data_IF_192892529357
#
_entry.id   IF_192892529357
#
_cell.length_a   1.000
_cell.length_b   1.000
_cell.length_c   1.000
_cell.angle_alpha   90.00
_cell.angle_beta   90.00
_cell.angle_gamma   90.00
#
_symmetry.space_group_name_H-M   'P 1'
#
loop_
_entity.id
_entity.type
_entity.pdbx_description
1 polymer ?
#
# COMPACT_ATOMS: atom_id res chain seq x y z
N UNK A 1 -7.74 14.91 -24.41
CA UNK A 1 -7.34 15.32 -23.01
C UNK A 1 -6.41 14.39 -22.26
N UNK A 2 -5.29 14.42 -22.28
CA UNK A 2 -4.17 13.55 -21.72
C UNK A 2 -4.77 12.93 -20.35
N UNK A 3 -4.89 12.19 -19.61
CA UNK A 3 -5.39 11.56 -18.23
C UNK A 3 -3.54 11.51 -18.12
N UNK A 4 -3.66 12.57 -17.12
CA UNK A 4 -2.41 13.33 -16.60
C UNK A 4 -1.86 11.67 -15.29
N UNK A 5 -1.05 10.58 -15.80
CA UNK A 5 -0.44 10.06 -15.09
C UNK A 5 -0.58 9.69 -13.52
N UNK A 6 -1.42 8.78 -12.83
CA UNK A 6 -1.54 9.04 -11.71
C UNK A 6 -0.01 9.00 -10.81
N UNK A 7 -0.59 10.36 -9.95
CA UNK A 7 0.49 10.39 -9.08
C UNK A 7 1.31 9.33 -8.27
N UNK A 8 2.57 9.04 -7.95
CA UNK A 8 3.28 8.27 -7.52
C UNK A 8 2.78 8.15 -5.97
N UNK A 9 2.64 7.01 -5.36
CA UNK A 9 1.82 6.38 -3.96
C UNK A 9 3.16 7.13 -3.12
N UNK A 10 3.56 7.91 -1.79
CA UNK A 10 3.84 8.32 -0.79
C UNK A 10 4.25 6.93 -0.57
N UNK A 11 5.70 6.91 0.26
CA UNK A 11 5.96 5.18 0.55
C UNK A 11 7.54 5.47 1.96
N UNK A 12 6.84 4.88 2.85
CA UNK A 12 8.11 4.69 3.71
C UNK A 12 9.02 3.20 3.57
N UNK A 13 10.25 3.14 3.57
CA UNK A 13 11.09 2.17 2.62
C UNK A 13 11.91 1.76 4.35
N UNK A 14 12.29 0.35 4.30
CA UNK A 14 13.01 -0.35 4.84
C UNK A 14 13.89 -1.57 3.72
N UNK A 15 15.13 -0.64 3.98
CA UNK A 15 16.06 -1.06 2.57
C UNK A 15 16.62 -2.85 3.61
N UNK A 16 16.66 -3.87 2.65
CA UNK A 16 17.17 -4.83 3.04
C UNK A 16 18.57 -4.74 3.26
N UNK A 17 19.01 -5.34 4.11
CA UNK A 17 20.42 -5.54 5.03
C UNK A 17 21.80 -5.67 3.70
N UNK A 18 21.27 -6.73 3.08
CA UNK A 18 22.25 -7.28 1.80
C UNK A 18 21.30 -7.10 0.75
N UNK A 19 21.91 -7.61 -0.33
CA UNK A 19 21.44 -7.18 -1.90
C UNK A 19 20.16 -7.63 -1.88
N UNK A 20 19.36 -6.95 -2.51
CA UNK A 20 17.87 -6.64 -2.93
C UNK A 20 17.42 -7.71 -3.64
N UNK A 21 16.61 -9.10 -3.74
CA UNK A 21 16.45 -10.04 -4.37
C UNK A 21 14.49 -10.00 -4.31
N UNK A 22 13.96 -9.71 -3.21
CA UNK A 22 12.73 -9.94 -3.04
C UNK A 22 12.14 -8.63 -2.47
N UNK A 23 10.99 -8.21 -2.71
CA UNK A 23 9.97 -7.26 -2.03
C UNK A 23 8.70 -7.78 -1.52
N UNK A 24 8.38 -6.59 -0.27
CA UNK A 24 7.13 -7.12 0.54
C UNK A 24 6.41 -5.32 0.36
N UNK A 25 5.42 -5.31 -0.20
CA UNK A 25 4.75 -4.26 -0.03
C UNK A 25 3.41 -4.34 0.56
N UNK A 26 3.67 -3.56 2.12
CA UNK A 26 2.92 -3.98 3.51
C UNK A 26 1.73 -2.69 3.32
N UNK A 27 0.69 -3.13 3.01
CA UNK A 27 -0.46 -1.98 3.10
C UNK A 27 -0.90 -1.68 4.59
N UNK A 28 -1.40 -0.30 4.91
CA UNK A 28 -1.57 0.08 5.96
C UNK A 28 -3.23 -0.01 6.24
N UNK A 29 -3.93 -0.24 7.58
CA UNK A 29 -5.28 -0.31 7.43
C UNK A 29 -5.90 1.28 7.02
N UNK A 30 -7.48 1.18 7.27
CA UNK A 30 -8.13 2.42 7.28
C UNK A 30 -7.57 3.75 8.03
N UNK A 31 -7.48 4.70 7.34
CA UNK A 31 -7.26 5.80 8.00
C UNK A 31 -5.67 5.62 8.81
N UNK A 32 -4.61 4.87 8.29
CA UNK A 32 -3.33 4.97 8.67
C UNK A 32 -2.54 6.10 7.38
N UNK A 33 -1.06 5.70 7.24
CA UNK A 33 -0.08 5.75 6.47
C UNK A 33 0.99 4.94 6.37
N UNK A 34 1.58 4.66 5.26
CA UNK A 34 2.72 4.02 5.56
C UNK A 34 3.58 3.81 6.53
N UNK A 35 4.11 5.11 7.04
CA UNK A 35 4.86 5.69 8.32
C UNK A 35 4.48 5.03 9.33
N UNK A 36 2.75 5.60 9.38
CA UNK A 36 2.32 4.98 11.23
C UNK A 36 1.98 3.33 10.70
N UNK A 37 1.92 2.57 9.94
CA UNK A 37 2.07 0.83 9.91
C UNK A 37 3.77 0.63 9.84
N UNK A 38 4.37 1.28 9.76
CA UNK A 38 6.01 1.13 9.79
C UNK A 38 6.17 1.13 11.62
N UNK A 39 6.16 2.55 11.87
CA UNK A 39 6.08 2.65 13.20
C UNK A 39 5.29 2.19 14.22
N UNK A 40 3.96 1.42 14.29
CA UNK A 40 3.43 0.31 14.91
C UNK A 40 3.93 -0.94 14.91
N UNK A 41 4.44 -1.47 13.54
CA UNK A 41 4.84 -2.81 13.78
C UNK A 41 6.27 -2.37 14.68
N UNK A 42 7.25 -1.26 13.98
CA UNK A 42 8.32 -1.20 14.67
C UNK A 42 8.32 -1.32 16.54
N UNK A 43 6.96 -1.01 16.93
CA UNK A 43 6.89 -1.00 18.32
C UNK A 43 6.51 -1.96 19.01
N UNK A 44 5.84 -3.13 18.10
CA UNK A 44 5.07 -4.91 18.30
C UNK A 44 6.68 -5.55 18.31
N UNK A 45 7.61 -5.48 17.35
CA UNK A 45 8.41 -6.25 17.38
C UNK A 45 10.13 -5.46 18.11
N UNK A 46 9.79 -4.28 18.69
CA UNK A 46 10.69 -4.06 19.25
C UNK A 46 12.33 -3.39 18.42
N UNK A 47 11.77 -3.55 16.89
CA UNK A 47 12.37 -3.41 15.78
C UNK A 47 12.18 -2.91 14.61
N UNK A 48 13.11 -2.51 13.72
CA UNK A 48 11.82 -2.40 12.03
C UNK A 48 11.98 -3.94 11.79
N UNK A 49 11.48 -4.14 10.57
CA UNK A 49 10.59 -5.46 10.16
C UNK A 49 11.83 -5.24 8.89
N UNK A 50 13.36 -5.24 9.32
CA UNK A 50 14.16 -5.76 8.21
C UNK A 50 14.67 -7.38 7.91
N UNK A 51 15.15 -7.17 6.31
CA UNK A 51 15.48 -8.64 6.38
C UNK A 51 16.87 -8.68 5.10
N UNK A 52 17.67 -9.65 4.96
CA UNK A 52 18.59 -9.82 4.70
C UNK A 52 18.40 -9.56 3.10
N UNK A 53 17.48 -9.59 2.53
CA UNK A 53 17.01 -10.11 0.72
C UNK A 53 15.94 -9.27 0.62
N UNK A 54 15.60 -9.03 1.47
CA UNK A 54 13.69 -8.40 1.19
C UNK A 54 13.77 -6.82 1.42
N UNK A 55 12.92 -5.83 0.37
CA UNK A 55 12.95 -4.51 0.98
C UNK A 55 11.62 -4.55 1.13
N UNK A 56 11.20 -3.72 1.89
CA UNK A 56 10.05 -4.07 2.75
C UNK A 56 9.49 -2.21 2.35
N UNK A 57 8.37 -2.38 1.56
CA UNK A 57 7.52 -0.78 1.35
C UNK A 57 6.39 -0.70 2.25
N UNK A 58 6.02 0.22 2.65
CA UNK A 58 4.80 0.42 3.08
C UNK A 58 4.24 2.17 2.49
N UNK A 59 3.67 1.83 1.77
CA UNK A 59 2.61 2.32 0.54
C UNK A 59 1.42 2.94 1.35
N UNK A 60 1.28 4.52 1.26
CA UNK A 60 0.23 5.94 1.82
C UNK A 60 -0.90 5.20 1.08
N UNK A 61 -1.95 5.19 1.30
CA UNK A 61 -3.61 5.94 0.27
C UNK A 61 -3.42 7.09 0.32
N UNK A 62 -4.11 7.12 -0.89
CA UNK A 62 -3.74 8.98 -0.88
C UNK A 62 -5.71 9.07 -0.10
N UNK A 63 -5.59 10.37 0.50
CA UNK A 63 -6.39 11.01 0.86
C UNK A 63 -7.82 10.73 0.50
N UNK A 64 -9.28 10.34 0.62
CA UNK A 64 -9.96 10.53 -0.19
C UNK A 64 -11.21 10.58 0.78
N UNK A 65 -12.73 11.01 0.08
CA UNK A 65 -13.85 10.42 0.87
C UNK A 65 -13.99 8.96 0.93
N UNK A 66 -14.55 8.88 2.73
CA UNK A 66 -14.44 7.79 3.11
C UNK A 66 -16.07 7.42 3.44
N UNK A 67 -16.97 6.85 2.91
CA UNK A 67 -18.57 6.80 3.07
C UNK A 67 -18.72 6.17 4.03
N UNK A 68 -18.36 5.44 5.16
CA UNK A 68 -18.05 5.22 6.83
C UNK A 68 -18.04 6.21 7.31
N UNK A 69 -17.04 7.22 6.97
CA UNK A 69 -16.70 8.35 8.07
C UNK A 69 -17.80 10.02 7.33
N UNK A 70 -18.99 9.16 6.54
CA UNK A 70 -20.09 10.12 6.33
C UNK A 70 -19.22 11.30 5.25
N UNK A 71 -18.40 11.05 4.70
CA UNK A 71 -17.78 11.37 3.48
C UNK A 71 -16.48 11.95 4.27
N UNK A 72 -16.49 12.19 4.95
CA UNK A 72 -14.82 12.80 6.03
C UNK A 72 -13.47 12.10 4.84
N UNK A 73 -12.45 13.06 4.70
CA UNK A 73 -10.93 13.04 3.97
C UNK A 73 -10.43 11.86 4.91
N UNK A 74 -9.82 10.55 4.71
CA UNK A 74 -8.85 9.77 5.21
C UNK A 74 -8.17 8.84 4.59
N UNK A 75 -7.31 8.14 4.80
CA UNK A 75 -6.22 7.73 4.03
C UNK A 75 -6.79 6.23 3.77
N UNK A 76 -7.59 5.84 2.87
CA UNK A 76 -8.26 4.56 2.12
C UNK A 76 -7.83 4.10 0.84
N UNK A 77 -7.53 2.60 0.91
CA UNK A 77 -7.79 2.08 -0.57
C UNK A 77 -8.83 2.65 -1.16
N UNK A 78 -9.78 2.07 -0.66
CA UNK A 78 -10.85 1.93 -1.71
C UNK A 78 -12.19 2.50 -0.42
N UNK A 79 -13.28 2.57 -0.91
CA UNK A 79 -14.38 2.85 -0.39
C UNK A 79 -15.26 1.19 0.10
N UNK A 80 -16.30 1.78 1.30
CA UNK A 80 -17.13 0.79 1.53
C UNK A 80 -18.20 1.30 1.94
N UNK A 81 -19.52 0.65 1.13
CA UNK A 81 -20.93 0.91 1.58
C UNK A 81 -21.61 0.86 3.25
N UNK A 82 -20.90 0.02 3.69
CA UNK A 82 -20.98 -0.38 4.88
C UNK A 82 -19.61 -0.96 5.43
N UNK A 83 -19.23 -1.29 7.14
CA UNK A 83 -18.53 -2.26 7.92
C UNK A 83 -19.26 -3.24 7.58
N UNK A 84 -19.46 -4.25 6.95
CA UNK A 84 -20.30 -5.44 7.16
C UNK A 84 -19.76 -6.19 5.55
N UNK A 85 -19.78 -7.55 5.96
CA UNK A 85 -19.55 -8.68 5.00
C UNK A 85 -20.74 -8.81 4.07
N UNK A 86 -21.92 -8.96 3.93
CA UNK A 86 -23.08 -9.21 3.92
C UNK A 86 -23.68 -7.41 2.82
N UNK A 87 -22.86 -6.77 2.09
CA UNK A 87 -22.85 -5.74 1.18
C UNK A 87 -22.07 -5.68 -0.21
N UNK A 88 -22.87 -5.32 -1.23
CA UNK A 88 -21.58 -5.21 -1.99
C UNK A 88 -20.37 -4.42 -1.71
N UNK A 89 -19.11 -4.56 -2.61
CA UNK A 89 -18.12 -4.19 -2.80
C UNK A 89 -17.75 -3.18 -3.52
N UNK A 90 -17.10 -1.69 -2.83
CA UNK A 90 -17.14 -0.75 -3.97
C UNK A 90 -16.19 -0.91 -5.59
N UNK A 91 -16.19 -1.32 -6.18
CA UNK A 91 -15.54 -2.06 -7.60
C UNK A 91 -15.04 -1.08 -7.92
N UNK A 92 -15.63 -0.29 -8.19
CA UNK A 92 -14.64 1.25 -9.11
C UNK A 92 -13.51 1.77 -8.15
N UNK A 93 -14.14 1.68 -7.02
CA UNK A 93 -12.64 2.57 -5.72
C UNK A 93 -11.54 1.44 -5.91
N UNK A 94 -11.80 0.32 -5.74
CA UNK A 94 -11.35 -0.95 -6.13
C UNK A 94 -10.16 -0.84 -6.96
N UNK A 95 -11.02 -1.11 -8.48
CA UNK A 95 -10.41 -1.24 -9.39
C UNK A 95 -9.27 0.03 -10.03
N UNK A 96 -9.35 0.97 -9.36
CA UNK A 96 -8.91 2.77 -9.37
C UNK A 96 -7.15 2.01 -8.49
N UNK A 97 -7.34 1.87 -7.22
CA UNK A 97 -6.46 1.44 -6.23
C UNK A 97 -5.59 0.08 -7.14
N UNK A 98 -6.32 -0.76 -7.46
CA UNK A 98 -5.56 -1.98 -8.36
C UNK A 98 -4.56 -1.43 -9.42
N UNK A 99 -5.05 -0.13 -9.89
CA UNK A 99 -4.09 0.37 -10.71
C UNK A 99 -2.89 1.37 -10.38
N UNK A 100 -3.04 1.87 -9.55
CA UNK A 100 -1.39 2.59 -8.60
C UNK A 100 -1.17 1.11 -7.93
N UNK A 101 -1.55 0.02 -7.10
CA UNK A 101 -0.99 -0.80 -6.92
C UNK A 101 -0.15 -1.44 -7.90
N UNK A 102 -0.42 -1.79 -9.15
CA UNK A 102 -0.24 -2.13 -10.04
C UNK A 102 1.38 -1.40 -10.46
N UNK A 103 1.36 -0.26 -10.74
CA UNK A 103 2.38 0.75 -11.21
C UNK A 103 3.35 0.56 -9.72
N UNK A 104 3.34 0.29 -8.63
CA UNK A 104 4.08 -0.04 -7.22
C UNK A 104 4.53 -0.81 -7.64
N UNK A 105 4.04 -1.93 -8.29
CA UNK A 105 4.75 -3.71 -9.04
C UNK A 105 5.71 -3.76 -9.83
N UNK A 106 4.72 -2.84 -11.02
CA UNK A 106 5.88 -2.28 -12.23
C UNK A 106 7.18 -2.03 -11.81
N UNK A 107 7.13 -0.53 -10.79
CA UNK A 107 8.27 0.03 -10.80
C UNK A 107 9.45 -1.23 -9.39
N UNK A 108 8.63 -1.90 -9.34
CA UNK A 108 9.61 -3.10 -8.70
C UNK A 108 10.21 -4.18 -10.29
N UNK A 109 9.76 -4.87 -10.38
CA UNK A 109 9.83 -5.19 -11.39
C UNK A 109 10.72 -4.64 -12.55
N UNK A 110 10.74 -3.49 -12.95
CA UNK A 110 11.84 -2.81 -13.73
C UNK A 110 13.06 -2.47 -12.71
N UNK A 111 12.94 -2.67 -11.37
CA UNK A 111 13.88 -2.62 -10.76
C UNK A 111 14.53 -3.95 -10.48
N UNK A 112 14.14 -5.22 -11.50
CA UNK A 112 13.98 -6.41 -11.54
C UNK A 112 14.21 -7.44 -10.12
N UNK A 113 13.36 -6.86 -9.82
CA UNK A 113 12.19 -8.04 -9.34
C UNK A 113 11.65 -8.43 -9.89
N UNK A 114 11.46 -10.08 -10.17
CA UNK A 114 10.59 -11.24 -10.79
C UNK A 114 8.90 -11.18 -9.78
N UNK A 115 8.40 -11.26 -10.29
CA UNK A 115 6.85 -11.04 -10.01
C UNK A 115 6.68 -12.12 -8.83
N UNK A 116 7.57 -12.95 -8.71
CA UNK A 116 7.42 -14.56 -8.01
C UNK A 116 8.04 -13.92 -6.64
N UNK A 117 8.87 -13.02 -6.91
CA UNK A 117 9.62 -12.47 -5.79
C UNK A 117 8.69 -11.06 -4.64
N UNK A 118 7.51 -10.88 -5.23
CA UNK A 118 6.83 -9.77 -4.72
C UNK A 118 5.42 -10.43 -3.84
N UNK A 119 5.50 -9.91 -2.95
CA UNK A 119 4.41 -10.11 -1.73
C UNK A 119 3.82 -8.75 -1.44
N UNK A 120 2.44 -9.19 -1.08
CA UNK A 120 1.45 -7.93 -1.08
C UNK A 120 0.67 -8.49 0.31
N UNK A 121 0.99 -7.97 1.43
CA UNK A 121 -0.35 -8.23 2.96
C UNK A 121 -0.21 -6.61 3.23
#
# INVERSE_FOLDING_TARGET
LGMAAPAALQRSVVSPAGRHTASLIFLHGSGDTGQGARAWIKQILNQDMAFQHIKVIYPTAPARPYTPMKGAFSNVWFDRYKICNDCPEHIESIDSMCRGLTELINDEVKNGIAKNRILIG
#
